data_IF_529164745447
#
_entry.id   IF_529164745447
#
_cell.length_a   1.000
_cell.length_b   1.000
_cell.length_c   1.000
_cell.angle_alpha   90.00
_cell.angle_beta   90.00
_cell.angle_gamma   90.00
#
_symmetry.space_group_name_H-M   'P 1'
#
loop_
_entity.id
_entity.type
_entity.pdbx_description
1 polymer ?
#
# COMPACT_ATOMS: atom_id res chain seq x y z
N UNK A 1 -3.33 21.30 -1.92
CA UNK A 1 -2.81 20.66 -3.62
C UNK A 1 -2.59 19.38 -2.81
N UNK A 2 -3.35 18.21 -3.64
CA UNK A 2 -3.27 17.06 -3.98
C UNK A 2 -1.84 16.31 -4.64
N UNK A 3 -0.72 15.74 -4.39
CA UNK A 3 0.29 15.35 -4.89
C UNK A 3 0.71 13.93 -4.85
N UNK A 4 0.18 13.66 -6.32
CA UNK A 4 0.77 11.81 -6.34
C UNK A 4 2.20 11.40 -6.69
N UNK A 5 2.70 10.43 -5.81
CA UNK A 5 3.69 9.91 -5.89
C UNK A 5 4.48 8.77 -5.85
N UNK A 6 5.05 7.82 -6.10
CA UNK A 6 5.80 6.59 -5.24
C UNK A 6 5.76 6.81 -4.39
N UNK A 7 5.15 5.45 -3.75
CA UNK A 7 5.08 4.74 -2.48
C UNK A 7 7.11 4.90 -2.09
N UNK A 8 7.06 5.19 -0.95
CA UNK A 8 8.38 4.83 -0.13
C UNK A 8 7.99 3.58 1.28
N UNK A 9 9.04 3.06 1.75
CA UNK A 9 9.26 2.51 2.62
C UNK A 9 8.47 3.02 3.88
N UNK A 10 8.62 4.27 4.25
CA UNK A 10 8.31 4.90 5.40
C UNK A 10 6.83 5.28 5.33
N UNK A 11 6.15 5.07 4.06
CA UNK A 11 4.78 5.31 4.11
C UNK A 11 3.69 4.16 4.40
N UNK A 12 4.54 2.61 4.37
CA UNK A 12 4.46 1.60 4.68
C UNK A 12 3.29 1.46 6.42
N UNK A 13 3.06 2.02 7.15
CA UNK A 13 2.32 1.96 8.74
C UNK A 13 0.85 2.43 8.24
N UNK A 14 0.85 4.03 7.48
CA UNK A 14 -0.01 4.42 6.76
C UNK A 14 -0.78 3.85 5.51
N UNK A 15 -0.18 2.88 4.64
CA UNK A 15 -0.61 2.56 3.23
C UNK A 15 -1.54 1.26 4.30
N UNK A 16 -0.40 0.42 5.25
CA UNK A 16 -1.45 -0.31 6.26
C UNK A 16 -3.05 -0.33 6.81
N UNK A 17 -2.71 1.11 7.06
CA UNK A 17 -4.57 1.97 7.73
C UNK A 17 -5.07 1.68 6.68
N UNK A 18 -4.64 2.25 5.55
CA UNK A 18 -5.56 2.59 4.31
C UNK A 18 -6.05 1.31 3.65
N UNK A 19 -5.12 0.08 3.93
CA UNK A 19 -5.74 -1.46 3.33
C UNK A 19 -6.90 -1.81 4.64
N UNK A 20 -6.82 -1.64 5.84
CA UNK A 20 -7.64 -1.95 7.15
C UNK A 20 -8.68 -1.04 6.70
N UNK A 21 -8.71 0.07 6.49
CA UNK A 21 -9.81 1.08 6.22
C UNK A 21 -10.78 0.38 4.96
N UNK A 22 -10.29 0.25 4.03
CA UNK A 22 -10.72 -0.53 2.80
C UNK A 22 -11.66 -1.77 3.49
N UNK A 23 -10.88 -2.51 3.99
CA UNK A 23 -11.34 -3.99 4.24
C UNK A 23 -12.38 -3.77 5.33
N UNK A 24 -12.25 -2.72 5.87
CA UNK A 24 -13.47 -3.05 7.23
C UNK A 24 -14.27 -2.02 6.27
N UNK A 25 -14.00 -1.32 5.47
CA UNK A 25 -15.57 -0.86 4.10
C UNK A 25 -16.43 -2.52 3.81
N UNK A 26 -15.49 -2.77 2.92
CA UNK A 26 -15.81 -4.09 2.94
C UNK A 26 -16.19 -5.26 3.55
N UNK A 27 -16.32 -5.36 4.57
CA UNK A 27 -16.78 -6.10 6.30
C UNK A 27 -15.45 -7.29 5.65
N UNK A 28 -14.63 -7.48 5.53
CA UNK A 28 -13.68 -8.34 4.94
C UNK A 28 -12.05 -7.96 6.19
N UNK A 29 -12.26 -7.56 7.20
CA UNK A 29 -11.22 -6.89 7.53
C UNK A 29 -10.24 -7.82 8.11
N UNK A 30 -10.69 -9.27 9.07
CA UNK A 30 -10.14 -10.36 9.53
C UNK A 30 -9.15 -11.12 8.24
N UNK A 31 -9.28 -10.49 6.83
CA UNK A 31 -8.99 -11.44 6.03
C UNK A 31 -7.70 -10.73 5.81
N UNK A 32 -7.63 -9.61 6.39
CA UNK A 32 -6.05 -8.65 6.51
C UNK A 32 -4.88 -9.12 7.54
N UNK A 33 -4.13 -10.15 6.85
CA UNK A 33 -2.95 -10.83 7.45
C UNK A 33 -1.61 -10.18 7.15
N UNK A 34 -1.65 -9.13 6.31
CA UNK A 34 -0.56 -8.48 6.04
C UNK A 34 0.25 -7.47 7.45
N UNK A 35 1.38 -7.53 7.32
CA UNK A 35 2.26 -6.42 8.58
C UNK A 35 3.25 -5.47 7.60
N UNK A 36 3.60 -4.51 8.24
CA UNK A 36 4.68 -3.59 7.85
C UNK A 36 5.77 -4.25 7.40
N UNK A 37 6.13 -5.06 8.51
CA UNK A 37 7.43 -5.65 8.35
C UNK A 37 7.02 -6.87 6.84
N UNK A 38 6.05 -7.46 6.76
CA UNK A 38 6.16 -8.20 5.10
C UNK A 38 6.10 -7.39 4.09
N UNK A 39 4.88 -6.52 4.48
CA UNK A 39 5.20 -5.31 3.12
C UNK A 39 6.22 -4.60 2.62
N UNK A 40 7.48 -4.58 3.79
CA UNK A 40 8.46 -3.73 3.56
C UNK A 40 9.09 -4.91 2.81
N UNK A 41 9.46 -6.16 3.18
CA UNK A 41 10.18 -7.55 2.86
C UNK A 41 9.62 -7.74 1.40
N UNK A 42 8.67 -7.81 1.36
CA UNK A 42 7.87 -7.79 -0.21
C UNK A 42 7.63 -6.59 -1.18
N UNK A 43 7.94 -5.62 -0.94
CA UNK A 43 7.85 -4.26 -2.18
C UNK A 43 8.89 -4.03 -1.78
N UNK A 44 10.16 -3.69 -0.90
CA UNK A 44 11.40 -3.14 -0.89
C UNK A 44 12.59 -4.33 -0.68
N UNK A 45 12.56 -5.41 -1.15
CA UNK A 45 13.52 -6.21 -1.14
C UNK A 45 14.15 -6.65 -2.25
N UNK A 46 15.36 -7.46 -2.60
CA UNK A 46 15.64 -7.80 -3.47
C UNK A 46 14.97 -7.91 -4.83
N UNK A 47 13.89 -8.64 -4.69
CA UNK A 47 13.21 -8.63 -5.95
C UNK A 47 11.57 -8.20 -5.73
N UNK A 48 10.91 -6.87 -5.56
CA UNK A 48 9.96 -6.21 -5.03
C UNK A 48 8.63 -7.21 -6.04
N UNK A 49 7.76 -7.46 -5.08
CA UNK A 49 6.45 -8.02 -5.78
C UNK A 49 5.25 -7.13 -6.07
N UNK A 50 5.73 -6.13 -5.71
CA UNK A 50 4.66 -5.01 -5.77
C UNK A 50 4.55 -3.86 -6.00
N UNK A 51 4.50 -2.65 -6.41
CA UNK A 51 4.77 -1.33 -6.15
C UNK A 51 3.09 -0.46 -5.83
N UNK A 52 3.49 0.79 -5.60
CA UNK A 52 2.35 1.32 -5.14
C UNK A 52 2.69 3.17 -5.46
N UNK A 53 1.36 3.78 -5.71
CA UNK A 53 1.55 5.27 -5.69
C UNK A 53 0.65 5.63 -4.47
N UNK A 54 1.02 6.79 -4.24
CA UNK A 54 0.23 7.50 -2.78
C UNK A 54 -0.03 9.12 -3.34
N UNK A 55 -1.88 9.05 -3.10
CA UNK A 55 -2.09 10.84 -3.04
C UNK A 55 -1.58 11.42 -1.56
N UNK A 56 -0.93 12.37 -1.29
CA UNK A 56 -0.37 12.98 -0.44
C UNK A 56 -0.77 14.56 -0.41
N UNK A 57 -1.18 15.07 0.81
CA UNK A 57 -1.20 16.70 1.56
C UNK A 57 -0.89 16.42 2.63
N UNK A 58 0.03 17.59 2.37
CA UNK A 58 0.22 18.01 3.93
C UNK A 58 0.94 16.87 4.81
N UNK A 59 1.88 16.20 4.12
CA UNK A 59 2.52 14.99 4.30
C UNK A 59 1.23 13.73 5.12
N UNK A 60 0.32 14.10 4.80
CA UNK A 60 -0.93 13.14 5.08
C UNK A 60 -1.01 12.34 3.98
N UNK A 61 -1.12 11.04 4.01
CA UNK A 61 -1.47 9.87 2.92
C UNK A 61 -2.68 9.79 2.92
N UNK A 62 -3.68 10.37 1.88
CA UNK A 62 -4.99 10.15 2.03
C UNK A 62 -5.46 9.12 0.88
N UNK A 63 -4.87 8.66 0.03
CA UNK A 63 -4.70 7.79 -0.55
C UNK A 63 -3.85 6.32 -1.54
N UNK A 64 -4.16 5.39 -1.57
CA UNK A 64 -3.26 4.63 -2.04
C UNK A 64 -3.43 3.70 -3.31
N UNK A 65 -2.58 3.16 -4.46
CA UNK A 65 -3.03 2.23 -5.46
C UNK A 65 -1.83 1.43 -5.31
N UNK A 66 -2.33 0.55 -5.47
CA UNK A 66 -1.03 -1.05 -5.64
C UNK A 66 -1.45 -1.71 -6.86
N UNK A 67 -0.15 -1.89 -7.26
CA UNK A 67 0.42 -2.58 -8.69
C UNK A 67 1.12 -3.68 -8.70
N UNK A 68 0.85 -4.79 -9.33
CA UNK A 68 1.68 -5.77 -9.57
C UNK A 68 1.90 -6.00 -11.34
N UNK A 69 2.83 -6.74 -11.72
CA UNK A 69 2.70 -6.95 -13.34
C UNK A 69 2.12 -8.41 -13.08
N UNK A 70 1.21 -8.19 -14.09
CA UNK A 70 0.73 -9.61 -14.08
C UNK A 70 0.91 -10.03 -15.85
N UNK A 71 0.93 -10.83 -16.04
CA UNK A 71 1.28 -11.89 -17.53
C UNK A 71 0.82 -12.95 -17.75
N UNK A 72 -0.73 -12.95 -18.31
CA UNK A 72 -1.71 -14.22 -18.48
C UNK A 72 -1.76 -14.18 -19.89
N UNK A 73 -1.79 -16.00 -20.23
CA UNK A 73 -2.59 -16.25 -21.64
C UNK A 73 -4.00 -15.93 -21.80
#
# INVERSE_FOLDING_TARGET
MIKIREGRKEDLPQVLALVKELAEYEKSLKEVTNTVALMERDGFGDRPLYGFFVAEEEQTILGISLYYYRYST
#
